data_IF_259179670911
#
_entry.id   IF_259179670911
#
_cell.length_a   1.000
_cell.length_b   1.000
_cell.length_c   1.000
_cell.angle_alpha   90.00
_cell.angle_beta   90.00
_cell.angle_gamma   90.00
#
_symmetry.space_group_name_H-M   'P 1'
#
loop_
_entity.id
_entity.type
_entity.pdbx_description
1 polymer ?
#
# COMPACT_ATOMS: atom_id res chain seq x y z
N UNK A 1 -26.89 -22.95 20.68
CA UNK A 1 -26.60 -21.23 20.97
C UNK A 1 -26.50 -20.50 19.88
N UNK A 2 -27.99 -19.94 19.48
CA UNK A 2 -28.36 -19.10 18.70
C UNK A 2 -27.68 -18.06 18.32
N UNK A 3 -26.97 -17.71 17.48
CA UNK A 3 -26.69 -16.67 16.85
C UNK A 3 -28.02 -15.21 16.90
N UNK A 4 -28.32 -14.57 17.49
CA UNK A 4 -29.23 -13.69 17.29
C UNK A 4 -28.94 -12.39 16.41
N UNK A 5 -28.47 -12.15 15.26
CA UNK A 5 -28.00 -11.06 14.71
C UNK A 5 -29.37 -9.91 14.82
N UNK A 6 -28.89 -9.23 15.47
CA UNK A 6 -29.80 -8.01 16.08
C UNK A 6 -29.72 -7.14 14.60
N UNK A 7 -30.11 -7.71 13.91
CA UNK A 7 -29.94 -5.86 13.00
C UNK A 7 -30.90 -5.30 12.93
N UNK A 8 -30.39 -3.94 13.54
CA UNK A 8 -31.86 -2.99 14.13
C UNK A 8 -32.40 -2.33 12.29
N UNK A 9 -33.90 -2.56 12.38
CA UNK A 9 -34.54 -2.12 11.97
C UNK A 9 -34.52 -0.36 10.90
N UNK A 10 -33.97 -0.29 9.62
CA UNK A 10 -33.53 0.91 9.25
C UNK A 10 -34.10 1.61 8.01
N UNK A 11 -34.32 2.63 7.84
CA UNK A 11 -35.34 3.08 6.66
C UNK A 11 -34.00 3.82 5.76
N UNK A 12 -34.03 3.82 4.53
CA UNK A 12 -33.38 3.98 3.27
C UNK A 12 -34.69 5.28 2.23
N UNK A 13 -33.78 6.55 2.30
CA UNK A 13 -34.57 7.32 1.33
C UNK A 13 -33.42 7.93 0.75
N UNK A 14 -34.26 7.88 -0.78
CA UNK A 14 -32.75 8.59 -1.88
C UNK A 14 -33.34 10.32 -1.27
N UNK A 15 -32.49 11.13 -1.05
CA UNK A 15 -33.14 12.75 -0.70
C UNK A 15 -32.56 13.46 -2.00
N UNK A 16 -31.10 13.14 -2.92
CA UNK A 16 -30.78 13.53 -4.09
C UNK A 16 -30.40 12.04 -5.28
N UNK A 17 -30.58 12.56 -6.38
CA UNK A 17 -30.49 12.01 -7.45
C UNK A 17 -29.20 12.74 -8.13
N UNK A 18 -28.38 11.95 -9.21
CA UNK A 18 -27.09 12.28 -9.73
C UNK A 18 -28.20 13.58 -10.83
N UNK A 19 -27.91 14.69 -10.38
CA UNK A 19 -27.88 15.73 -11.77
C UNK A 19 -26.63 16.61 -12.43
N UNK A 20 -27.02 17.81 -12.77
CA UNK A 20 -25.71 18.95 -13.43
C UNK A 20 -24.96 19.31 -12.13
N UNK A 21 -25.58 19.40 -11.01
CA UNK A 21 -24.74 19.91 -9.88
C UNK A 21 -24.30 19.05 -9.00
N UNK A 22 -24.36 17.52 -8.93
CA UNK A 22 -24.28 16.57 -7.99
C UNK A 22 -24.04 15.49 -8.32
N UNK A 23 -22.88 14.88 -8.38
CA UNK A 23 -22.48 13.77 -9.56
C UNK A 23 -22.96 11.81 -8.73
N UNK A 24 -22.95 12.04 -6.92
CA UNK A 24 -23.90 11.35 -6.62
C UNK A 24 -25.18 11.34 -6.15
N UNK A 25 -25.63 9.98 -6.33
CA UNK A 25 -27.07 9.60 -5.37
C UNK A 25 -26.64 9.44 -3.85
N UNK A 26 -27.41 10.75 -3.28
CA UNK A 26 -27.44 10.78 -1.91
C UNK A 26 -28.46 9.93 -1.15
N UNK A 27 -28.37 9.32 0.11
CA UNK A 27 -28.99 7.99 0.62
C UNK A 27 -29.21 8.75 1.91
N UNK A 28 -30.07 9.00 2.57
CA UNK A 28 -30.51 9.29 3.97
C UNK A 28 -30.56 7.88 4.97
N UNK A 29 -30.44 7.86 5.54
CA UNK A 29 -30.49 6.30 6.52
C UNK A 29 -30.66 6.76 7.73
N UNK A 30 -31.57 6.13 8.52
CA UNK A 30 -32.38 6.62 9.65
C UNK A 30 -32.87 4.97 10.44
N UNK A 31 -32.13 5.15 11.67
CA UNK A 31 -32.24 3.89 12.04
C UNK A 31 -33.85 4.06 13.12
N UNK A 32 -34.39 3.32 13.18
CA UNK A 32 -36.47 3.12 13.53
C UNK A 32 -36.03 2.73 15.04
N UNK A 33 -35.21 2.24 15.70
CA UNK A 33 -35.35 2.24 17.01
C UNK A 33 -33.60 2.27 18.10
N UNK A 34 -33.32 3.27 18.07
CA UNK A 34 -31.53 3.85 18.67
C UNK A 34 -31.64 2.99 20.18
N UNK A 35 -31.46 2.19 20.76
CA UNK A 35 -30.39 1.89 22.14
C UNK A 35 -29.57 2.57 22.15
N UNK A 36 -28.89 3.80 21.24
CA UNK A 36 -27.81 4.24 20.74
C UNK A 36 -27.15 5.50 21.84
N UNK A 37 -28.12 6.01 22.78
CA UNK A 37 -27.43 6.84 23.38
C UNK A 37 -26.14 6.61 24.52
N UNK A 38 -26.24 5.38 24.69
CA UNK A 38 -24.77 5.15 25.51
C UNK A 38 -23.58 4.66 24.61
N UNK A 39 -23.72 4.40 23.45
CA UNK A 39 -22.17 4.49 22.65
C UNK A 39 -21.32 5.59 21.61
N UNK A 40 -22.57 6.05 20.95
CA UNK A 40 -21.86 7.54 20.62
C UNK A 40 -21.29 8.68 21.90
N UNK A 41 -21.49 8.59 22.93
CA UNK A 41 -20.94 9.03 23.99
C UNK A 41 -19.54 9.27 24.29
N UNK A 42 -19.09 7.57 24.22
CA UNK A 42 -17.77 7.30 24.72
C UNK A 42 -16.64 7.67 23.53
N UNK A 43 -17.29 7.96 21.87
CA UNK A 43 -16.14 8.28 21.03
C UNK A 43 -15.84 9.67 21.30
N UNK A 44 -16.96 11.20 21.56
CA UNK A 44 -16.66 12.45 21.83
C UNK A 44 -15.93 12.70 23.15
N UNK A 45 -16.35 11.97 24.53
CA UNK A 45 -15.14 11.84 25.56
C UNK A 45 -13.59 11.48 25.06
N UNK A 46 -13.32 11.13 24.25
CA UNK A 46 -11.62 11.32 24.19
C UNK A 46 -11.74 12.90 23.77
N UNK A 47 -12.12 13.61 23.09
CA UNK A 47 -12.06 14.63 22.71
C UNK A 47 -11.74 15.68 23.64
N UNK A 48 -13.04 15.60 24.63
CA UNK A 48 -13.04 16.26 26.10
C UNK A 48 -11.89 16.52 26.98
N UNK A 49 -11.25 15.38 27.09
CA UNK A 49 -10.41 15.00 28.54
C UNK A 49 -8.78 15.40 28.08
N UNK A 50 -8.03 15.49 26.90
CA UNK A 50 -7.03 16.35 26.63
C UNK A 50 -6.71 17.67 26.06
N UNK A 51 -5.36 18.28 26.76
CA UNK A 51 -5.29 19.82 26.10
C UNK A 51 -5.11 18.98 24.62
N UNK A 52 -5.66 19.95 23.83
CA UNK A 52 -5.73 19.46 22.14
C UNK A 52 -4.35 19.94 21.51
N UNK A 53 -3.05 20.21 22.10
CA UNK A 53 -2.13 20.16 21.23
C UNK A 53 -1.81 19.14 21.57
N UNK A 54 -0.58 18.72 20.10
CA UNK A 54 -0.29 17.71 19.23
C UNK A 54 0.83 16.99 20.10
N UNK A 55 0.28 16.00 20.12
CA UNK A 55 1.54 15.04 21.30
C UNK A 55 2.51 14.37 20.22
N UNK A 56 2.75 14.83 19.11
CA UNK A 56 3.67 14.17 18.67
C UNK A 56 4.32 15.34 17.31
N UNK A 57 5.51 15.30 17.04
CA UNK A 57 5.88 16.53 16.30
C UNK A 57 6.02 16.32 15.14
N UNK A 58 5.74 16.84 14.19
CA UNK A 58 6.48 16.62 12.70
C UNK A 58 7.01 15.78 12.68
N UNK A 59 9.00 15.50 12.48
CA UNK A 59 9.57 15.37 13.10
C UNK A 59 10.03 13.46 13.30
N UNK A 60 8.94 13.63 14.26
CA UNK A 60 8.47 12.53 15.09
C UNK A 60 7.57 11.72 14.03
N UNK A 61 6.93 12.37 13.91
CA UNK A 61 6.02 11.40 12.10
C UNK A 61 6.05 11.12 11.26
N UNK A 62 7.28 11.98 10.60
CA UNK A 62 8.01 11.79 9.59
C UNK A 62 9.14 10.00 9.77
N UNK A 63 9.36 10.13 11.18
CA UNK A 63 10.02 8.96 11.54
C UNK A 63 9.02 7.65 11.44
N UNK A 64 8.00 7.82 12.20
CA UNK A 64 7.03 6.84 12.56
C UNK A 64 6.17 6.44 11.22
N UNK A 65 6.24 7.37 10.23
CA UNK A 65 5.50 7.08 8.71
C UNK A 65 6.55 7.31 7.84
N UNK A 66 7.63 6.71 7.30
CA UNK A 66 8.59 6.97 6.19
C UNK A 66 8.11 7.40 4.90
N UNK A 67 6.77 6.50 4.71
CA UNK A 67 6.27 6.36 3.60
C UNK A 67 5.07 7.09 3.51
N UNK A 68 4.96 8.63 3.69
CA UNK A 68 3.43 9.32 3.67
C UNK A 68 3.98 11.09 2.16
N UNK A 69 2.88 11.69 2.02
CA UNK A 69 2.93 12.85 1.27
C UNK A 69 1.61 13.63 1.72
N UNK A 70 2.15 14.43 2.41
CA UNK A 70 0.84 15.90 2.49
C UNK A 70 1.06 16.75 1.48
N UNK A 71 -0.07 17.51 0.92
CA UNK A 71 -0.09 17.97 -0.76
C UNK A 71 -1.44 18.83 -0.20
N UNK A 72 -1.42 19.98 -0.64
CA UNK A 72 -2.55 20.72 -0.45
C UNK A 72 -3.17 21.06 -1.49
N UNK A 73 -4.53 21.72 -2.06
CA UNK A 73 -5.35 22.30 -3.10
C UNK A 73 -4.78 21.85 -4.28
N UNK A 74 -3.97 22.51 -4.83
CA UNK A 74 -3.38 22.65 -5.75
C UNK A 74 -2.14 21.68 -5.99
N UNK A 75 -2.28 20.70 -5.37
CA UNK A 75 -1.48 19.25 -5.33
C UNK A 75 0.22 19.38 -5.43
N UNK A 76 0.30 21.04 -4.20
CA UNK A 76 1.83 21.39 -4.19
C UNK A 76 1.97 20.65 -3.08
N UNK A 77 3.01 19.58 -3.09
CA UNK A 77 3.83 18.90 -1.99
C UNK A 77 4.04 19.72 -0.69
N UNK A 78 3.60 19.44 0.30
CA UNK A 78 3.54 20.17 1.35
C UNK A 78 4.98 19.39 2.37
N UNK A 79 5.01 18.29 2.53
CA UNK A 79 5.33 17.28 3.50
C UNK A 79 6.00 15.73 2.78
N UNK A 80 6.98 15.62 3.05
CA UNK A 80 7.06 14.36 2.45
C UNK A 80 7.72 12.95 3.76
N UNK A 81 7.60 11.87 3.85
CA UNK A 81 8.44 10.82 4.36
C UNK A 81 9.89 10.98 4.11
N UNK A 82 11.03 10.57 5.12
CA UNK A 82 12.21 10.36 4.63
C UNK A 82 12.92 8.94 3.64
N UNK A 83 12.29 8.29 3.82
CA UNK A 83 12.37 6.82 2.59
C UNK A 83 11.96 7.65 1.17
N UNK A 84 10.70 8.01 1.13
CA UNK A 84 10.33 9.03 0.12
C UNK A 84 11.09 9.75 -0.43
N UNK A 85 11.55 10.95 0.27
CA UNK A 85 12.99 11.97 0.01
C UNK A 85 14.18 11.51 -0.51
N UNK A 86 14.19 10.17 0.04
CA UNK A 86 15.35 10.06 -0.28
C UNK A 86 15.34 9.43 -1.56
N UNK A 87 14.65 8.51 -1.92
CA UNK A 87 14.64 8.10 -3.00
C UNK A 87 14.24 8.67 -4.40
N UNK A 88 13.22 9.84 -3.73
CA UNK A 88 12.67 10.98 -5.14
C UNK A 88 12.81 12.08 -4.19
N UNK A 89 14.29 12.49 -4.52
CA UNK A 89 14.82 13.83 -4.14
C UNK A 89 14.41 14.83 -4.93
N UNK A 90 13.46 14.55 -6.13
CA UNK A 90 12.54 15.41 -6.96
C UNK A 90 11.46 16.14 -5.92
N UNK A 91 11.08 15.11 -5.19
CA UNK A 91 9.53 15.52 -4.25
C UNK A 91 9.58 16.45 -3.23
N UNK A 92 10.19 18.09 -3.51
CA UNK A 92 10.98 18.82 -2.50
C UNK A 92 10.02 19.26 -2.07
N UNK A 93 9.50 19.66 -1.00
CA UNK A 93 8.41 20.28 -0.35
C UNK A 93 8.08 21.63 -0.23
N UNK A 94 7.30 22.63 -0.81
CA UNK A 94 7.31 23.65 -1.18
C UNK A 94 7.10 23.57 -2.60
N UNK A 95 7.58 23.68 -3.40
CA UNK A 95 7.74 23.70 -5.09
C UNK A 95 7.72 23.00 -5.43
N UNK A 96 7.41 21.74 -4.92
CA UNK A 96 6.92 20.68 -6.19
C UNK A 96 5.52 19.81 -6.08
N UNK A 97 5.23 20.06 -7.60
CA UNK A 97 3.45 19.47 -7.86
C UNK A 97 3.41 17.84 -7.84
N UNK A 98 2.62 17.40 -7.27
CA UNK A 98 2.56 16.00 -7.08
C UNK A 98 2.54 15.42 -8.05
N UNK A 99 1.87 16.18 -9.48
CA UNK A 99 1.70 14.98 -10.81
C UNK A 99 2.86 15.33 -11.35
N UNK A 100 3.99 16.26 -11.04
CA UNK A 100 5.10 16.41 -11.67
C UNK A 100 6.03 14.50 -11.84
N UNK A 101 5.73 14.31 -10.34
CA UNK A 101 6.71 13.13 -10.19
C UNK A 101 5.79 11.93 -9.90
N UNK A 102 4.51 11.68 -9.78
CA UNK A 102 3.43 10.80 -9.69
C UNK A 102 2.27 10.81 -11.08
N UNK A 103 1.86 9.35 -11.19
CA UNK A 103 0.58 9.22 -12.02
C UNK A 103 -0.30 8.26 -11.05
N UNK A 104 -1.93 8.78 -10.73
CA UNK A 104 -2.23 8.08 -10.36
C UNK A 104 -2.86 6.67 -11.23
N UNK A 105 -2.54 5.51 -10.67
CA UNK A 105 -3.03 3.93 -11.14
C UNK A 105 -3.99 3.27 -10.77
N UNK A 106 -4.76 3.65 -9.48
CA UNK A 106 -6.21 3.53 -9.01
C UNK A 106 -6.52 4.81 -7.77
N UNK A 107 -7.93 4.76 -7.77
CA UNK A 107 -8.92 4.85 -8.88
C UNK A 107 -8.28 5.82 -10.11
N UNK A 108 -9.50 5.19 -11.61
CA UNK A 108 -9.22 5.42 -12.38
C UNK A 108 -9.81 7.16 -12.71
N UNK A 109 -9.82 8.01 -12.23
CA UNK A 109 -10.22 9.29 -12.17
C UNK A 109 -9.22 10.23 -12.62
N UNK A 110 -9.89 11.26 -12.78
CA UNK A 110 -8.36 12.66 -13.11
C UNK A 110 -8.32 13.14 -11.28
N UNK A 111 -7.17 13.45 -11.93
CA UNK A 111 -6.47 13.87 -10.19
C UNK A 111 -6.67 14.97 -9.90
N UNK A 112 -7.52 15.46 -9.27
CA UNK A 112 -7.96 16.67 -8.54
C UNK A 112 -7.86 16.55 -7.05
N UNK A 113 -7.87 17.59 -5.93
CA UNK A 113 -8.35 17.86 -5.42
C UNK A 113 -9.52 17.05 -4.42
N UNK A 114 -10.75 17.52 -5.50
CA UNK A 114 -11.90 17.10 -5.41
C UNK A 114 -12.20 15.97 -5.67
N UNK A 115 -11.41 15.82 -7.00
CA UNK A 115 -11.84 14.23 -7.11
C UNK A 115 -11.03 13.28 -6.20
N UNK A 116 -10.28 13.41 -5.31
CA UNK A 116 -9.66 12.27 -4.44
C UNK A 116 -10.80 12.18 -3.07
N UNK A 117 -10.94 13.67 -2.56
CA UNK A 117 -11.71 13.45 -1.96
C UNK A 117 -13.02 13.02 -2.17
N UNK A 118 -13.81 12.98 -3.30
CA UNK A 118 -14.88 12.51 -3.80
C UNK A 118 -15.05 10.59 -3.91
N UNK A 119 -13.57 10.33 -3.83
CA UNK A 119 -13.00 8.77 -3.86
C UNK A 119 -12.56 8.50 -2.09
N UNK A 120 -12.39 9.49 -1.66
CA UNK A 120 -11.19 9.21 -0.23
C UNK A 120 -11.19 8.05 0.24
N UNK A 121 -12.49 7.49 0.10
CA UNK A 121 -12.56 6.01 1.45
C UNK A 121 -12.22 4.48 -0.31
N UNK A 122 -11.55 5.28 -1.37
CA UNK A 122 -10.79 3.87 -1.99
C UNK A 122 -9.56 4.04 -1.47
N UNK A 123 -9.05 3.05 -2.41
CA UNK A 123 -7.35 2.85 -1.96
C UNK A 123 -7.08 3.34 -3.35
N UNK A 124 -5.83 4.20 -3.33
CA UNK A 124 -5.16 5.15 -3.81
C UNK A 124 -3.68 4.14 -4.38
N UNK A 125 -3.56 4.28 -5.93
CA UNK A 125 -2.40 3.48 -5.67
C UNK A 125 -1.40 4.87 -7.12
N UNK A 126 -0.42 5.39 -6.35
CA UNK A 126 0.29 6.37 -7.17
C UNK A 126 1.82 5.37 -7.33
N UNK A 127 1.97 5.62 -9.26
CA UNK A 127 3.07 5.29 -9.60
C UNK A 127 4.34 6.67 -9.71
N UNK A 128 5.71 6.37 -9.46
CA UNK A 128 6.20 7.17 -9.75
C UNK A 128 6.60 7.37 -11.24
N UNK A 129 7.19 8.42 -12.22
CA UNK A 129 7.44 8.68 -13.55
C UNK A 129 8.49 7.84 -13.31
N UNK A 130 8.92 7.47 -14.78
CA UNK A 130 10.11 7.32 -15.45
C UNK A 130 11.63 7.91 -15.06
N UNK A 131 12.62 7.08 -14.80
CA UNK A 131 13.43 7.96 -14.60
C UNK A 131 13.70 8.98 -13.63
N UNK A 132 12.86 9.05 -12.75
CA UNK A 132 13.61 9.23 -11.05
C UNK A 132 13.81 9.27 -9.90
N UNK A 133 14.23 7.60 -10.43
CA UNK A 133 14.77 6.39 -9.40
C UNK A 133 16.41 6.83 -9.85
N UNK A 134 17.27 6.73 -8.68
CA UNK A 134 18.63 7.32 -8.89
C UNK A 134 18.85 5.26 -8.42
N UNK A 135 18.83 4.84 -9.39
CA UNK A 135 19.10 2.91 -9.21
C UNK A 135 20.05 2.85 -10.57
N UNK A 136 21.09 2.80 -10.19
CA UNK A 136 22.36 2.01 -11.39
C UNK A 136 20.97 0.98 -12.09
N UNK A 137 21.14 1.19 -13.16
CA UNK A 137 20.33 0.20 -14.40
C UNK A 137 21.48 -0.50 -14.21
N UNK A 138 21.07 -1.96 -13.41
CA UNK A 138 21.44 -3.35 -13.87
C UNK A 138 21.06 -3.48 -15.25
N UNK A 139 22.28 -3.96 -16.20
CA UNK A 139 21.62 -4.57 -17.46
C UNK A 139 20.69 -5.36 -17.08
N UNK A 140 19.19 -5.13 -17.33
CA UNK A 140 18.74 -6.10 -17.53
C UNK A 140 18.47 -6.49 -18.81
N UNK A 141 18.56 -7.44 -20.03
CA UNK A 141 18.52 -7.77 -21.70
C UNK A 141 16.78 -7.67 -21.70
N UNK A 142 15.64 -7.34 -21.08
CA UNK A 142 14.32 -7.56 -21.34
C UNK A 142 13.45 -6.49 -20.82
N UNK A 143 13.35 -5.96 -22.26
CA UNK A 143 12.88 -4.18 -22.52
C UNK A 143 11.07 -4.15 -22.07
N UNK A 144 10.69 -5.45 -21.74
CA UNK A 144 9.52 -5.64 -21.47
C UNK A 144 9.39 -5.39 -19.52
N UNK A 145 10.44 -6.09 -19.30
CA UNK A 145 10.22 -5.96 -17.27
C UNK A 145 11.09 -4.79 -16.84
N UNK A 146 12.22 -4.02 -17.27
CA UNK A 146 12.81 -3.28 -17.05
C UNK A 146 12.04 -1.91 -16.86
N UNK A 147 11.06 -1.59 -17.26
CA UNK A 147 9.95 -0.53 -17.59
C UNK A 147 9.35 -0.38 -15.74
N UNK A 148 8.92 -1.43 -15.17
CA UNK A 148 8.41 -1.57 -14.08
C UNK A 148 9.27 -1.72 -13.14
N UNK A 149 10.08 -1.99 -13.26
CA UNK A 149 11.26 -2.11 -12.09
C UNK A 149 12.07 -1.38 -11.78
N UNK A 150 11.67 0.06 -12.81
CA UNK A 150 12.44 1.53 -12.47
C UNK A 150 11.68 2.06 -12.08
N UNK A 151 10.37 1.79 -11.37
CA UNK A 151 9.29 2.89 -11.03
C UNK A 151 8.39 2.37 -9.64
N UNK A 152 8.62 3.30 -8.53
CA UNK A 152 7.94 3.16 -7.22
C UNK A 152 6.61 2.90 -7.44
N UNK A 153 6.01 2.08 -6.63
CA UNK A 153 4.19 2.05 -6.70
C UNK A 153 3.86 2.52 -4.92
N UNK A 154 3.20 3.27 -4.84
CA UNK A 154 2.97 3.73 -3.55
C UNK A 154 1.70 3.40 -2.95
N UNK A 155 1.32 2.52 -2.29
CA UNK A 155 -0.18 1.85 -2.13
C UNK A 155 -0.73 2.38 -0.90
N UNK A 156 -2.38 3.00 -0.32
CA UNK A 156 -2.59 3.80 0.96
C UNK A 156 -3.87 4.56 0.27
N UNK A 157 -4.11 4.84 1.61
CA UNK A 157 -5.29 5.91 1.77
C UNK A 157 -5.06 7.39 1.80
N UNK A 158 -6.07 8.22 1.41
CA UNK A 158 -6.27 9.22 1.50
C UNK A 158 -6.68 9.96 2.44
N UNK A 159 -6.45 10.55 3.08
CA UNK A 159 -6.98 11.29 4.29
C UNK A 159 -6.91 12.85 4.39
N UNK A 160 -8.15 13.71 4.51
CA UNK A 160 -8.17 14.75 4.47
C UNK A 160 -7.86 15.81 6.01
N UNK A 161 -7.32 16.61 5.83
CA UNK A 161 -6.72 17.36 6.90
C UNK A 161 -7.32 18.31 7.62
N UNK A 162 -8.50 19.30 7.78
CA UNK A 162 -9.23 20.38 7.57
C UNK A 162 -8.34 20.94 8.50
N UNK A 163 -7.70 21.06 9.37
CA UNK A 163 -7.17 22.42 10.04
C UNK A 163 -5.54 22.89 9.03
N UNK A 164 -5.56 21.81 8.17
CA UNK A 164 -4.35 22.51 6.89
C UNK A 164 -4.55 23.03 5.39
N UNK A 165 -6.14 22.56 5.29
CA UNK A 165 -6.74 22.26 4.26
C UNK A 165 -5.65 21.76 3.13
N UNK A 166 -5.54 20.42 3.38
CA UNK A 166 -4.44 19.41 2.75
C UNK A 166 -5.24 18.60 2.49
N UNK A 167 -4.42 17.08 1.96
CA UNK A 167 -4.68 15.91 1.89
C UNK A 167 -3.43 15.00 2.17
N UNK A 168 -3.13 14.21 3.36
CA UNK A 168 -2.90 12.65 3.94
C UNK A 168 -2.43 12.41 3.62
N UNK A 169 -2.00 11.71 2.05
CA UNK A 169 -1.59 10.22 1.77
C UNK A 169 -0.30 9.12 2.78
N UNK A 170 -1.14 8.56 3.38
CA UNK A 170 -0.39 7.25 4.09
C UNK A 170 -0.35 6.18 2.94
N UNK A 171 1.12 5.68 3.43
CA UNK A 171 1.21 4.50 1.86
C UNK A 171 2.36 3.26 2.36
N UNK A 172 2.40 2.70 1.70
CA UNK A 172 3.60 1.46 1.76
C UNK A 172 3.65 0.77 0.37
N UNK A 173 5.21 1.18 0.01
CA UNK A 173 5.92 0.90 -1.19
C UNK A 173 4.96 -0.87 -1.40
N UNK A 174 5.00 -0.96 -3.03
CA UNK A 174 4.50 -2.49 -3.03
C UNK A 174 5.28 -2.83 -3.99
N UNK A 175 6.00 -3.98 -2.93
CA UNK A 175 7.30 -4.82 -3.02
C UNK A 175 6.82 -6.01 -2.53
N UNK A 176 7.66 -7.68 -2.97
CA UNK A 176 7.39 -8.25 -2.86
C UNK A 176 8.23 -9.19 -2.20
N UNK A 177 9.69 -8.87 -2.14
CA UNK A 177 10.76 -9.71 -1.86
C UNK A 177 11.97 -9.06 -1.53
N UNK A 178 13.07 -8.96 -1.07
CA UNK A 178 14.14 -8.32 -0.71
C UNK A 178 14.85 -7.91 -1.93
N UNK A 179 14.83 -8.16 -3.23
CA UNK A 179 15.18 -8.07 -4.78
C UNK A 179 14.44 -6.90 -4.99
N UNK A 180 13.37 -6.51 -5.07
CA UNK A 180 12.44 -5.62 -5.60
C UNK A 180 12.91 -4.48 -4.14
N UNK A 181 13.16 -3.86 -3.18
CA UNK A 181 13.65 -3.37 -2.35
C UNK A 181 15.10 -2.69 -2.83
N UNK A 182 15.59 -3.47 -3.12
CA UNK A 182 16.75 -3.07 -3.27
C UNK A 182 16.79 -2.31 -5.31
N UNK A 183 16.10 -2.87 -6.25
CA UNK A 183 16.02 -2.61 -7.06
C UNK A 183 15.08 -0.97 -7.40
N UNK A 184 14.74 -0.83 -6.14
CA UNK A 184 14.01 0.95 -5.99
C UNK A 184 14.61 2.02 -5.03
N UNK A 185 16.15 1.23 -4.57
CA UNK A 185 17.10 1.72 -3.67
C UNK A 185 15.93 2.36 -2.41
N UNK A 186 15.34 1.04 -2.09
CA UNK A 186 14.96 1.06 -0.63
C UNK A 186 15.55 0.11 0.43
N UNK A 187 15.83 0.26 1.30
CA UNK A 187 15.62 -0.86 2.56
C UNK A 187 14.63 -1.43 3.30
N UNK A 188 14.70 -2.57 4.02
CA UNK A 188 13.96 -2.89 4.61
C UNK A 188 13.49 -2.23 6.01
N UNK A 189 15.36 -1.30 6.51
CA UNK A 189 14.76 -0.48 7.72
C UNK A 189 13.86 0.49 7.03
N UNK A 190 13.55 1.01 6.21
CA UNK A 190 12.40 2.42 5.88
C UNK A 190 10.75 1.33 6.30
N UNK A 191 11.24 0.74 5.87
CA UNK A 191 9.29 0.01 5.97
C UNK A 191 9.33 -0.15 7.84
N UNK A 192 8.67 0.43 8.47
CA UNK A 192 8.75 0.23 10.21
C UNK A 192 8.14 -0.82 10.67
N UNK A 193 8.14 -1.27 11.88
CA UNK A 193 7.77 -2.72 12.28
C UNK A 193 6.27 -3.04 12.67
N UNK A 194 5.41 -1.51 12.17
CA UNK A 194 4.11 -1.77 12.59
C UNK A 194 3.13 -1.69 11.39
N UNK A 195 4.24 -1.76 10.17
CA UNK A 195 4.00 -2.51 8.43
C UNK A 195 3.41 -3.45 8.39
N UNK A 196 2.65 -3.85 7.99
CA UNK A 196 2.13 -5.05 7.70
C UNK A 196 3.21 -5.71 6.45
N UNK A 197 3.64 -4.29 5.55
CA UNK A 197 4.56 -4.77 4.24
C UNK A 197 5.34 -5.89 4.23
N UNK A 198 6.47 -4.96 5.61
CA UNK A 198 7.32 -5.73 5.92
C UNK A 198 7.41 -7.02 5.88
N UNK A 199 6.67 -7.71 7.04
CA UNK A 199 6.25 -9.06 7.71
C UNK A 199 6.38 -10.00 6.06
N UNK A 200 4.85 -9.65 5.11
CA UNK A 200 5.42 -9.37 3.63
C UNK A 200 5.82 -9.86 3.00
N UNK A 201 7.02 -8.70 2.72
CA UNK A 201 8.43 -9.09 2.26
C UNK A 201 9.56 -9.75 2.68
N UNK A 202 9.53 -10.17 4.13
CA UNK A 202 10.20 -11.60 5.07
C UNK A 202 9.49 -12.81 4.62
N UNK A 203 8.29 -13.28 4.34
CA UNK A 203 7.35 -14.14 3.83
C UNK A 203 8.09 -14.02 2.26
N UNK A 204 7.72 -13.05 2.25
CA UNK A 204 7.76 -13.51 0.59
C UNK A 204 9.41 -14.36 0.15
N UNK A 205 10.03 -13.50 0.83
CA UNK A 205 11.87 -14.17 0.66
C UNK A 205 11.82 -15.60 1.47
N UNK A 206 10.98 -16.12 2.36
CA UNK A 206 10.76 -17.12 2.60
C UNK A 206 10.22 -18.04 2.02
N UNK A 207 9.23 -17.95 1.26
CA UNK A 207 8.18 -18.78 0.35
C UNK A 207 9.26 -18.99 -0.69
N UNK A 208 10.42 -17.89 -1.30
CA UNK A 208 10.80 -17.96 -2.97
C UNK A 208 12.37 -19.35 -2.26
N UNK A 209 12.76 -19.03 -1.65
CA UNK A 209 13.76 -19.83 -0.37
C UNK A 209 13.32 -21.54 -0.71
N UNK A 210 12.04 -21.38 -0.56
CA UNK A 210 11.26 -22.78 0.05
C UNK A 210 11.24 -23.38 -1.30
N UNK A 211 10.51 -22.68 -2.26
CA UNK A 211 10.43 -23.09 -3.50
C UNK A 211 11.73 -23.51 -4.39
N UNK A 212 12.48 -22.69 -4.02
CA UNK A 212 13.87 -23.30 -4.86
C UNK A 212 14.45 -24.48 -4.26
N UNK A 213 14.75 -24.45 -2.81
CA UNK A 213 14.75 -25.82 -2.25
C UNK A 213 13.91 -27.09 -2.50
N UNK A 214 12.51 -26.58 -2.72
CA UNK A 214 11.69 -27.81 -3.12
C UNK A 214 11.73 -28.38 -4.56
N UNK A 215 12.40 -27.47 -5.67
CA UNK A 215 12.62 -27.79 -6.82
C UNK A 215 14.06 -28.24 -6.90
N UNK A 216 14.80 -28.00 -6.05
CA UNK A 216 16.70 -28.87 -6.40
C UNK A 216 16.12 -30.48 -5.46
N UNK A 217 15.05 -30.37 -4.59
CA UNK A 217 15.15 -31.82 -4.34
C UNK A 217 14.57 -32.32 -4.75
N UNK A 218 13.21 -32.02 -5.78
CA UNK A 218 12.52 -32.70 -6.71
C UNK A 218 13.37 -33.13 -8.04
N UNK A 219 14.23 -32.24 -8.34
CA UNK A 219 15.55 -32.35 -9.44
C UNK A 219 16.52 -33.37 -9.24
N UNK A 220 16.93 -33.65 -7.56
CA UNK A 220 17.79 -34.80 -7.31
C UNK A 220 17.14 -35.95 -7.15
N UNK A 221 15.94 -35.90 -6.55
CA UNK A 221 14.90 -37.32 -6.28
C UNK A 221 15.10 -37.92 -7.64
N UNK A 222 14.39 -37.23 -9.09
CA UNK A 222 14.41 -38.12 -10.05
C UNK A 222 16.08 -38.35 -10.78
N UNK A 223 16.60 -37.92 -10.33
CA UNK A 223 18.38 -38.44 -10.98
C UNK A 223 18.48 -39.70 -10.17
N UNK A 224 18.42 -39.94 -8.76
CA UNK A 224 18.21 -40.64 -7.82
C UNK A 224 18.00 -42.47 -8.15
N UNK A 225 16.38 -41.64 -8.82
CA UNK A 225 15.33 -42.63 -9.14
C UNK A 225 16.45 -43.52 -10.18
N UNK A 226 16.56 -42.39 -11.08
CA UNK A 226 17.73 -43.34 -12.46
C UNK A 226 18.66 -43.51 -11.95
N UNK A 227 19.61 -43.03 -11.45
CA UNK A 227 21.00 -43.92 -10.90
C UNK A 227 20.26 -45.44 -10.26
N UNK A 228 19.45 -45.39 -9.51
CA UNK A 228 19.23 -46.73 -8.75
C UNK A 228 18.30 -48.06 -9.98
N UNK A 229 17.73 -47.72 -10.60
CA UNK A 229 17.32 -47.86 -11.78
C UNK A 229 18.48 -48.83 -12.61
N UNK A 230 19.53 -47.61 -13.25
CA UNK A 230 20.51 -48.13 -13.89
C UNK A 230 21.35 -49.48 -12.73
N UNK A 231 21.62 -49.14 -11.87
CA UNK A 231 22.35 -49.77 -10.50
C UNK A 231 21.39 -51.26 -10.70
N UNK A 232 20.20 -51.13 -10.75
CA UNK A 232 19.71 -52.39 -10.63
C UNK A 232 19.74 -53.07 -11.45
N UNK A 233 19.72 -52.49 -12.95
CA UNK A 233 19.41 -52.99 -13.92
C UNK A 233 20.73 -53.93 -14.45
N UNK A 234 22.40 -53.37 -14.12
CA UNK A 234 24.00 -53.81 -13.85
C UNK A 234 23.89 -54.89 -13.10
N UNK A 235 23.60 -54.96 -11.87
CA UNK A 235 23.35 -56.21 -10.92
C UNK A 235 22.71 -57.46 -11.61
N UNK A 236 21.23 -57.35 -12.09
CA UNK A 236 20.63 -57.85 -12.78
C UNK A 236 21.84 -59.01 -14.25
N UNK A 237 22.61 -57.96 -14.56
CA UNK A 237 23.31 -58.01 -15.43
C UNK A 237 24.78 -58.94 -14.76
N UNK A 238 25.40 -58.74 -13.92
CA UNK A 238 25.98 -59.60 -13.00
C UNK A 238 25.80 -60.87 -11.99
N UNK A 239 24.34 -60.99 -12.37
CA UNK A 239 24.12 -62.33 -11.26
C UNK A 239 23.52 -63.55 -12.27
N UNK A 240 24.05 -63.09 -13.67
CA UNK A 240 23.91 -64.21 -14.84
C UNK A 240 25.12 -64.67 -15.20
#
# INVERSE_FOLDING_TARGET
>A
MQTVNIISPFNIQVIQQRNEECDHTQFLIEEKESKEEDFYEDLDRFEENGTQESRISPYTFCKAFPFHIIFDQDLVVTQCGNAIYRVLPQLQPGNCNLLSVFSLVRPHIDISFHGILSHINTVFVLRSKEGLLDVEKLECEDELTGTEISCLRLKGQMIYLPEADSILFLCSPSVMNLDDLTRRGLYLSDIPLHDATRDLVLLGEQFREEYKLTQELEILTDRLQLTLRALEDEKKKTDT
#
